data_IF_754302232348
#
_entry.id   IF_754302232348
#
_cell.length_a   1.000
_cell.length_b   1.000
_cell.length_c   1.000
_cell.angle_alpha   90.00
_cell.angle_beta   90.00
_cell.angle_gamma   90.00
#
_symmetry.space_group_name_H-M   'P 1'
#
loop_
_entity.id
_entity.type
_entity.pdbx_description
1 polymer ?
#
# COMPACT_ATOMS: atom_id res chain seq x y z
N UNK A 1 -12.63 2.14 -13.61
CA UNK A 1 -12.19 2.95 -14.98
C UNK A 1 -10.47 3.05 -14.39
N UNK A 2 -9.88 3.53 -13.08
CA UNK A 2 -8.93 3.53 -12.88
C UNK A 2 -7.63 2.93 -12.32
N UNK A 3 -7.91 1.67 -12.71
CA UNK A 3 -6.78 0.44 -12.64
C UNK A 3 -6.83 0.20 -14.07
N UNK A 4 -7.34 0.70 -15.19
CA UNK A 4 -7.30 0.69 -16.84
C UNK A 4 -6.23 1.68 -17.05
N UNK A 5 -5.99 2.81 -16.32
CA UNK A 5 -5.39 3.80 -16.80
C UNK A 5 -3.73 3.79 -16.19
N UNK A 6 -3.83 3.11 -15.45
CA UNK A 6 -2.52 2.60 -14.42
C UNK A 6 -1.28 1.45 -15.40
N UNK A 7 -1.91 0.80 -16.37
CA UNK A 7 -1.46 -0.62 -17.10
C UNK A 7 -0.88 0.22 -18.28
N UNK A 8 0.22 0.55 -18.26
CA UNK A 8 1.01 0.87 -19.49
C UNK A 8 1.01 0.69 -20.78
N UNK A 9 1.02 -1.42 -20.44
CA UNK A 9 0.59 -2.10 -21.97
C UNK A 9 -0.48 -1.74 -22.71
N UNK A 10 -1.47 -1.68 -21.66
CA UNK A 10 -2.69 -1.16 -22.41
C UNK A 10 -2.86 -0.09 -22.75
N UNK A 11 -2.74 1.18 -21.98
CA UNK A 11 -2.28 2.59 -22.79
C UNK A 11 -1.77 2.77 -24.48
N UNK A 12 -0.64 2.31 -23.97
CA UNK A 12 0.57 2.19 -25.26
C UNK A 12 0.12 0.71 -26.30
N UNK A 13 -0.69 0.11 -25.70
CA UNK A 13 -1.30 -0.41 -27.35
C UNK A 13 -2.72 -0.12 -27.93
N UNK A 14 -3.79 0.50 -26.91
CA UNK A 14 -4.73 1.35 -27.61
C UNK A 14 -4.05 2.40 -28.30
N UNK A 15 -2.91 3.01 -27.87
CA UNK A 15 -1.87 4.13 -29.47
C UNK A 15 -1.47 3.30 -30.14
N UNK A 16 -0.79 2.22 -29.84
CA UNK A 16 -0.79 1.41 -31.31
C UNK A 16 -1.77 1.24 -32.17
N UNK A 17 -3.25 0.75 -31.36
CA UNK A 17 -3.97 0.56 -32.29
C UNK A 17 -4.81 2.04 -32.78
N UNK A 18 -4.68 2.73 -32.39
CA UNK A 18 -5.57 3.76 -33.08
C UNK A 18 -4.60 4.61 -33.64
N UNK A 19 -2.51 4.42 -34.05
CA UNK A 19 -2.43 4.52 -34.77
C UNK A 19 -2.61 3.73 -36.15
N UNK A 20 -3.04 2.52 -35.87
CA UNK A 20 -2.91 1.68 -37.23
C UNK A 20 -4.26 1.77 -38.25
N UNK A 21 -5.21 2.42 -37.24
CA UNK A 21 -6.97 2.56 -37.72
C UNK A 21 -6.43 4.29 -38.20
N UNK A 22 -5.52 4.89 -37.53
CA UNK A 22 -5.12 6.25 -38.26
C UNK A 22 -4.47 6.00 -39.91
N UNK A 23 -3.42 4.85 -40.05
CA UNK A 23 -2.65 4.54 -41.19
C UNK A 23 -3.70 4.03 -42.03
N UNK A 24 -4.92 2.81 -41.92
CA UNK A 24 -5.60 2.06 -42.18
C UNK A 24 -6.74 3.74 -43.18
N UNK A 25 -7.50 4.26 -42.28
CA UNK A 25 -8.50 5.44 -42.68
C UNK A 25 -7.83 6.73 -43.24
N UNK A 26 -7.35 6.88 -42.51
CA UNK A 26 -6.69 8.25 -42.87
C UNK A 26 -5.45 8.43 -44.19
N UNK A 27 -4.88 7.67 -44.32
CA UNK A 27 -3.73 7.78 -45.57
C UNK A 27 -4.43 7.68 -46.58
N UNK A 28 -5.28 6.92 -47.33
CA UNK A 28 -5.95 7.06 -48.46
C UNK A 28 -6.32 8.75 -48.32
N UNK A 29 -7.10 9.65 -47.81
CA UNK A 29 -7.35 10.53 -47.52
C UNK A 29 -6.25 11.68 -48.10
N UNK A 30 -4.94 11.48 -47.05
CA UNK A 30 -3.95 11.98 -47.22
C UNK A 30 -2.53 12.21 -48.51
N UNK A 31 -2.61 10.85 -48.59
CA UNK A 31 -1.69 10.57 -49.89
C UNK A 31 -2.32 9.84 -50.79
N UNK A 32 -2.97 10.00 -51.86
CA UNK A 32 -3.41 9.11 -52.46
C UNK A 32 -2.60 7.96 -53.62
N UNK A 33 -1.47 8.28 -53.50
CA UNK A 33 0.08 7.40 -53.79
C UNK A 33 -0.13 6.09 -53.00
N UNK A 34 -0.46 6.72 -52.10
CA UNK A 34 -0.47 5.21 -50.81
C UNK A 34 -1.47 4.03 -50.51
N UNK A 35 -3.00 4.73 -51.43
CA UNK A 35 -4.26 3.86 -51.09
C UNK A 35 -3.86 2.52 -51.60
N UNK A 36 -2.84 2.19 -51.96
CA UNK A 36 -3.07 0.30 -52.04
C UNK A 36 -3.09 -0.50 -50.74
N UNK A 37 -3.87 -1.33 -50.73
CA UNK A 37 -4.36 -1.65 -49.71
C UNK A 37 -3.12 -2.52 -49.22
N UNK A 38 -2.31 -3.09 -49.39
CA UNK A 38 -1.07 -3.89 -49.22
C UNK A 38 0.10 -3.06 -48.65
N UNK A 39 0.00 -1.32 -49.03
CA UNK A 39 1.07 -0.97 -48.39
C UNK A 39 0.38 -1.01 -46.65
N UNK A 40 -0.52 -0.09 -47.36
CA UNK A 40 -1.70 0.34 -45.67
C UNK A 40 -1.69 -1.20 -44.80
N UNK A 41 -1.91 -2.27 -45.03
CA UNK A 41 -1.46 -3.35 -44.33
C UNK A 41 -0.36 -3.72 -44.03
N UNK A 42 0.75 -3.45 -44.65
CA UNK A 42 2.02 -3.43 -44.19
C UNK A 42 2.36 -2.65 -42.79
N UNK A 43 2.24 -1.09 -43.28
CA UNK A 43 2.14 -0.30 -42.29
C UNK A 43 1.95 -0.14 -41.30
N UNK A 44 -0.07 -0.98 -41.17
CA UNK A 44 -0.39 -1.09 -39.52
C UNK A 44 0.47 -2.04 -39.25
N UNK A 45 0.40 -3.34 -39.86
CA UNK A 45 1.45 -4.40 -39.11
C UNK A 45 2.82 -4.19 -38.82
N UNK A 46 3.41 -3.29 -39.43
CA UNK A 46 4.77 -2.54 -38.66
C UNK A 46 4.73 -2.07 -37.12
N UNK A 47 3.52 -1.09 -37.46
CA UNK A 47 3.45 -0.53 -35.86
C UNK A 47 2.65 -1.45 -35.24
N UNK A 48 1.73 -2.66 -35.03
CA UNK A 48 1.74 -3.30 -34.37
C UNK A 48 2.75 -4.37 -33.67
N UNK A 49 3.90 -5.17 -35.09
CA UNK A 49 4.81 -5.97 -34.67
C UNK A 49 5.92 -4.86 -33.94
N UNK A 50 6.10 -3.83 -34.24
CA UNK A 50 6.97 -3.05 -33.64
C UNK A 50 6.75 -2.73 -31.58
N UNK A 51 5.51 -2.61 -31.35
CA UNK A 51 4.90 -2.47 -30.46
C UNK A 51 4.82 -3.70 -29.44
N UNK A 52 4.34 -4.38 -30.62
CA UNK A 52 4.52 -6.49 -29.75
C UNK A 52 5.64 -7.02 -29.29
N UNK A 53 6.90 -6.76 -30.18
CA UNK A 53 8.42 -6.38 -29.96
C UNK A 53 8.98 -5.91 -28.90
N UNK A 54 8.47 -4.51 -28.48
CA UNK A 54 8.79 -3.65 -27.65
C UNK A 54 8.35 -3.83 -26.29
N UNK A 55 6.71 -4.50 -26.54
CA UNK A 55 6.69 -5.47 -25.01
C UNK A 55 6.78 -6.34 -24.79
N UNK A 56 7.44 -7.19 -25.36
CA UNK A 56 7.68 -8.59 -25.56
C UNK A 56 9.21 -8.25 -24.38
N UNK A 57 10.23 -7.42 -24.91
CA UNK A 57 11.42 -7.29 -24.54
C UNK A 57 11.36 -6.94 -23.59
N UNK A 58 10.51 -5.53 -23.05
CA UNK A 58 9.89 -5.24 -21.61
C UNK A 58 10.08 -6.57 -20.59
N UNK A 59 9.18 -7.24 -21.34
CA UNK A 59 9.01 -8.18 -20.29
C UNK A 59 9.71 -9.26 -20.55
N UNK A 60 11.04 -9.26 -21.14
CA UNK A 60 11.82 -10.40 -20.90
C UNK A 60 13.21 -9.73 -20.21
N UNK A 61 13.36 -8.65 -20.07
CA UNK A 61 13.95 -7.99 -19.38
C UNK A 61 13.82 -7.90 -17.58
N UNK A 62 12.51 -7.51 -17.50
CA UNK A 62 11.82 -7.49 -15.90
C UNK A 62 12.16 -8.73 -15.57
N UNK A 63 11.66 -9.97 -16.69
CA UNK A 63 12.02 -11.52 -16.15
C UNK A 63 13.40 -11.56 -15.98
N UNK A 64 14.60 -11.16 -16.87
CA UNK A 64 15.75 -10.88 -16.49
C UNK A 64 16.43 -10.49 -15.11
N UNK A 65 15.96 -9.47 -14.99
CA UNK A 65 16.46 -8.02 -13.96
C UNK A 65 15.52 -9.44 -12.73
N UNK A 66 14.49 -9.74 -12.71
CA UNK A 66 14.14 -10.67 -11.39
C UNK A 66 15.25 -12.16 -11.45
N UNK A 67 15.45 -12.68 -12.27
CA UNK A 67 16.19 -13.67 -12.63
C UNK A 67 17.76 -13.46 -11.93
N UNK A 68 18.38 -12.49 -12.81
CA UNK A 68 20.00 -12.11 -12.52
C UNK A 68 19.79 -11.78 -11.14
N UNK A 69 18.89 -10.78 -10.36
CA UNK A 69 18.47 -10.08 -8.76
C UNK A 69 19.00 -11.62 -8.03
N UNK A 70 17.66 -12.58 -8.44
CA UNK A 70 17.89 -14.22 -7.68
C UNK A 70 19.23 -14.69 -8.03
N UNK A 71 20.37 -14.66 -9.05
CA UNK A 71 21.32 -15.77 -9.50
C UNK A 71 22.52 -14.58 -8.43
N UNK A 72 22.61 -13.57 -8.35
CA UNK A 72 23.51 -12.78 -7.70
C UNK A 72 23.34 -12.68 -6.32
N UNK A 73 21.96 -12.62 -5.80
CA UNK A 73 21.98 -12.80 -4.16
C UNK A 73 22.56 -14.22 -3.93
N UNK A 74 22.50 -15.56 -4.48
CA UNK A 74 22.87 -16.51 -4.33
C UNK A 74 24.23 -16.55 -4.07
N UNK A 75 24.98 -16.06 -4.64
CA UNK A 75 26.51 -15.70 -4.57
C UNK A 75 26.97 -14.82 -3.92
N UNK A 76 26.75 -14.42 -2.97
CA UNK A 76 27.00 -13.22 -1.76
C UNK A 76 27.15 -14.32 -0.65
N UNK A 77 28.06 -14.51 -0.21
CA UNK A 77 28.57 -15.09 1.05
C UNK A 77 28.39 -14.01 2.32
N UNK A 78 27.31 -13.80 2.24
CA UNK A 78 26.82 -13.03 3.64
C UNK A 78 26.57 -13.55 5.07
N UNK A 79 26.98 -13.20 6.17
CA UNK A 79 26.31 -13.97 7.13
C UNK A 79 25.13 -14.59 7.40
N UNK A 80 25.26 -15.55 7.94
CA UNK A 80 24.30 -16.38 8.31
C UNK A 80 22.70 -16.25 8.58
N UNK A 81 22.75 -14.83 8.90
CA UNK A 81 21.28 -14.29 9.59
C UNK A 81 21.20 -13.36 7.91
N UNK A 82 21.95 -13.00 6.63
CA UNK A 82 21.53 -12.72 5.40
C UNK A 82 20.62 -13.52 4.46
N UNK A 83 21.41 -15.15 4.78
CA UNK A 83 20.81 -16.54 4.31
C UNK A 83 19.67 -16.40 4.80
N UNK A 84 19.18 -16.70 6.04
CA UNK A 84 17.72 -16.95 6.62
C UNK A 84 17.15 -16.01 6.04
N UNK A 85 17.07 -13.95 6.40
CA UNK A 85 16.42 -13.66 6.08
C UNK A 85 16.33 -14.11 4.27
N UNK A 86 16.88 -14.09 3.41
CA UNK A 86 16.43 -14.54 2.20
C UNK A 86 16.13 -15.65 2.02
N UNK A 87 16.34 -16.53 2.67
CA UNK A 87 15.67 -18.05 2.37
C UNK A 87 14.07 -17.41 2.76
N UNK A 88 13.76 -16.85 3.77
CA UNK A 88 12.20 -16.35 4.62
C UNK A 88 11.95 -15.63 3.08
N UNK A 89 12.43 -14.94 3.03
CA UNK A 89 11.54 -13.90 1.61
C UNK A 89 11.41 -15.21 0.53
N UNK A 90 11.87 -15.55 0.13
CA UNK A 90 12.25 -16.44 -1.08
C UNK A 90 10.86 -17.21 -0.69
N UNK A 91 10.54 -17.78 0.34
CA UNK A 91 9.45 -18.89 0.90
C UNK A 91 8.19 -18.25 0.71
N UNK A 92 8.67 -16.99 1.29
CA UNK A 92 7.53 -16.01 1.62
C UNK A 92 6.63 -15.32 -0.07
N UNK A 93 7.46 -15.06 -1.09
CA UNK A 93 7.41 -14.66 -2.47
C UNK A 93 6.92 -15.74 -2.75
N UNK A 94 7.27 -16.93 -3.08
CA UNK A 94 6.87 -18.43 -3.34
C UNK A 94 5.21 -18.60 -3.03
N UNK A 95 5.01 -18.57 -1.63
CA UNK A 95 4.04 -18.45 -0.80
C UNK A 95 2.62 -17.79 -1.68
N UNK A 96 3.23 -16.24 -1.09
CA UNK A 96 2.25 -15.42 -2.06
C UNK A 96 1.78 -15.33 -3.51
N UNK A 97 3.12 -15.89 -4.39
CA UNK A 97 2.95 -16.23 -5.92
C UNK A 97 1.57 -17.06 -5.93
N UNK A 98 1.77 -18.14 -5.39
CA UNK A 98 0.56 -19.63 -4.91
C UNK A 98 -0.86 -18.73 -5.16
N UNK A 99 -1.47 -18.22 -3.83
CA UNK A 99 -2.85 -17.44 -3.37
C UNK A 99 -2.68 -16.27 -4.09
N UNK A 100 -1.96 -15.74 -5.06
CA UNK A 100 -2.47 -14.62 -5.85
C UNK A 100 -2.89 -15.08 -7.66
N UNK A 101 -2.90 -16.60 -7.82
CA UNK A 101 -3.60 -16.95 -8.82
C UNK A 101 -3.24 -17.01 -9.72
N UNK A 102 -1.43 -16.46 -9.92
CA UNK A 102 -0.61 -15.77 -11.12
C UNK A 102 -1.09 -14.79 -11.77
N UNK A 103 -1.34 -13.49 -11.07
CA UNK A 103 -1.75 -12.42 -11.54
C UNK A 103 -0.05 -11.75 -11.76
N UNK A 104 0.11 -11.01 -12.91
CA UNK A 104 1.81 -10.64 -13.21
C UNK A 104 1.89 -9.06 -12.04
N UNK A 105 1.31 -8.91 -11.47
CA UNK A 105 1.43 -7.79 -10.39
C UNK A 105 1.53 -8.21 -8.83
N UNK A 106 1.70 -9.74 -8.87
CA UNK A 106 0.79 -10.24 -7.52
C UNK A 106 1.10 -9.45 -6.20
N UNK A 107 2.47 -9.56 -6.35
CA UNK A 107 3.38 -8.62 -5.12
C UNK A 107 2.74 -7.27 -4.71
N UNK A 108 2.26 -6.21 -5.93
CA UNK A 108 1.55 -4.73 -5.45
C UNK A 108 -0.11 -5.43 -5.30
N UNK A 109 -0.78 -6.70 -5.34
CA UNK A 109 -2.05 -6.94 -5.08
C UNK A 109 -2.81 -6.73 -4.21
N UNK A 110 -1.86 -6.39 -2.80
CA UNK A 110 -1.93 -6.51 -1.23
C UNK A 110 -0.89 -5.58 -0.69
N UNK A 111 -1.33 -4.47 0.15
CA UNK A 111 -0.48 -3.82 0.98
C UNK A 111 0.30 -4.28 1.62
N UNK A 112 1.40 -3.77 1.51
CA UNK A 112 2.55 -4.77 2.97
C UNK A 112 3.06 -3.31 3.87
N UNK A 113 3.18 -4.18 4.72
CA UNK A 113 3.32 -3.71 6.43
C UNK A 113 4.64 -4.16 7.08
N UNK A 114 5.18 -3.11 8.04
CA UNK A 114 6.44 -3.75 8.65
C UNK A 114 5.79 -3.63 10.20
N UNK A 115 5.81 -4.75 11.17
CA UNK A 115 5.97 -4.37 12.63
C UNK A 115 6.78 -4.59 13.22
N UNK A 116 7.63 -3.48 13.72
CA UNK A 116 8.70 -3.15 14.95
C UNK A 116 8.57 -2.55 15.92
N UNK A 117 9.42 -3.15 16.95
CA UNK A 117 9.28 -2.97 18.56
C UNK A 117 10.07 -4.02 19.51
N UNK A 118 10.39 -3.91 20.36
CA UNK A 118 11.38 -4.35 21.51
C UNK A 118 10.82 -5.93 21.47
N UNK A 119 11.85 -6.91 21.82
CA UNK A 119 11.56 -7.93 22.44
C UNK A 119 10.08 -7.83 23.26
N UNK A 120 9.35 -8.99 23.02
CA UNK A 120 8.31 -8.78 24.05
C UNK A 120 6.86 -8.08 23.87
N UNK A 121 6.64 -6.86 23.36
CA UNK A 121 6.42 -6.21 22.81
C UNK A 121 4.77 -6.58 22.44
N UNK A 122 4.69 -7.79 22.28
CA UNK A 122 3.38 -8.43 21.62
C UNK A 122 2.83 -8.65 20.55
N UNK A 123 3.75 -8.12 19.06
CA UNK A 123 3.97 -8.01 18.16
C UNK A 123 2.95 -9.28 17.37
N UNK A 124 3.84 -10.25 17.60
CA UNK A 124 3.28 -11.56 16.97
C UNK A 124 1.74 -12.30 17.75
N UNK A 125 1.60 -11.78 18.58
CA UNK A 125 0.30 -11.82 19.40
C UNK A 125 -0.95 -11.33 19.14
N UNK A 126 -0.20 -10.10 18.99
CA UNK A 126 -1.23 -9.12 18.25
C UNK A 126 -1.86 -9.72 16.71
N UNK A 127 -0.51 -9.77 15.68
CA UNK A 127 -1.18 -10.30 14.63
C UNK A 127 -2.12 -11.72 14.77
N UNK A 128 -1.44 -12.93 15.48
CA UNK A 128 -2.70 -13.76 16.01
C UNK A 128 -3.49 -13.61 16.40
N UNK A 129 -3.93 -12.77 17.05
CA UNK A 129 -5.06 -12.55 18.01
C UNK A 129 -5.95 -11.61 17.12
N UNK A 130 -5.51 -10.97 15.88
CA UNK A 130 -5.85 -9.55 15.30
C UNK A 130 -7.74 -10.35 14.38
N UNK A 131 -7.98 -11.52 14.80
CA UNK A 131 -8.75 -12.18 13.82
C UNK A 131 -9.13 -11.60 11.99
N UNK A 132 -7.88 -11.16 12.06
CA UNK A 132 -7.32 -11.22 10.73
C UNK A 132 -7.37 -13.07 9.90
N UNK A 133 -7.93 -13.13 8.63
CA UNK A 133 -7.83 -14.75 7.87
C UNK A 133 -6.73 -14.99 7.23
N UNK A 134 -5.26 -15.51 8.61
CA UNK A 134 -3.96 -16.28 7.43
C UNK A 134 -4.13 -17.56 6.95
N UNK A 135 -4.30 -17.33 4.84
CA UNK A 135 -5.32 -18.97 4.69
C UNK A 135 -3.61 -19.90 4.59
N UNK A 136 -3.05 -19.38 5.13
CA UNK A 136 -1.69 -19.67 4.90
C UNK A 136 -0.87 -19.97 6.18
N UNK A 137 -1.36 -19.68 7.68
CA UNK A 137 -0.06 -19.98 8.49
C UNK A 137 -0.40 -21.03 9.27
N UNK A 138 0.93 -21.78 8.74
CA UNK A 138 0.83 -23.36 9.26
C UNK A 138 0.78 -23.62 10.61
N UNK A 139 0.66 -24.29 10.95
CA UNK A 139 0.16 -23.58 12.49
C UNK A 139 1.50 -24.43 13.53
N UNK A 140 2.46 -25.39 12.39
CA UNK A 140 3.86 -26.00 12.80
C UNK A 140 4.66 -24.67 12.55
N UNK A 141 4.52 -23.41 12.24
CA UNK A 141 5.70 -22.47 12.39
C UNK A 141 5.13 -21.13 13.60
N UNK A 142 4.55 -22.10 14.54
CA UNK A 142 4.38 -21.09 15.80
C UNK A 142 5.21 -21.66 16.95
N UNK A 143 6.52 -21.26 16.80
CA UNK A 143 7.49 -21.52 17.66
C UNK A 143 6.83 -20.80 19.57
N UNK A 144 6.68 -21.72 20.12
CA UNK A 144 6.72 -20.92 21.32
C UNK A 144 8.10 -20.34 21.89
N UNK A 145 7.54 -18.92 21.82
CA UNK A 145 9.11 -18.38 22.10
C UNK A 145 9.60 -16.82 21.54
N UNK A 146 8.43 -16.67 20.71
CA UNK A 146 9.12 -15.39 20.03
C UNK A 146 9.32 -15.34 18.67
N UNK A 147 9.38 -14.53 17.83
CA UNK A 147 9.62 -14.28 16.28
C UNK A 147 11.40 -14.44 16.51
N UNK A 148 12.29 -15.07 16.18
CA UNK A 148 13.15 -15.32 16.55
C UNK A 148 14.42 -14.54 15.24
N UNK A 149 13.49 -14.37 14.25
CA UNK A 149 14.31 -13.77 12.78
C UNK A 149 13.33 -12.96 12.27
N UNK A 150 12.68 -13.49 11.81
CA UNK A 150 11.26 -12.85 10.67
C UNK A 150 10.30 -13.58 10.24
N UNK A 151 8.90 -13.05 10.27
CA UNK A 151 8.06 -13.88 9.79
C UNK A 151 7.43 -13.01 8.93
N UNK A 152 6.44 -13.52 8.07
CA UNK A 152 5.65 -13.53 6.92
C UNK A 152 3.97 -13.79 7.14
N UNK A 153 3.14 -12.47 7.32
CA UNK A 153 1.92 -13.02 7.66
C UNK A 153 0.91 -12.44 6.83
N UNK A 154 0.61 -13.43 5.48
CA UNK A 154 -0.34 -13.21 4.70
C UNK A 154 -1.78 -13.33 5.03
N UNK A 155 -2.53 -12.12 5.36
CA UNK A 155 -3.98 -11.58 5.17
C UNK A 155 -4.80 -11.61 4.04
N UNK A 156 -6.15 -12.06 3.83
CA UNK A 156 -6.88 -11.21 2.75
C UNK A 156 -6.54 -10.00 2.27
N UNK A 157 -6.37 -9.50 3.44
CA UNK A 157 -6.29 -8.10 3.17
C UNK A 157 -4.90 -7.04 3.01
N UNK A 158 -3.74 -7.47 3.55
CA UNK A 158 -2.30 -7.62 3.77
C UNK A 158 -1.47 -8.21 3.88
N UNK A 159 -0.14 -8.21 3.32
CA UNK A 159 1.06 -8.86 3.51
C UNK A 159 1.53 -8.15 5.08
N UNK A 160 2.24 -8.72 6.28
CA UNK A 160 2.13 -7.67 7.49
C UNK A 160 3.58 -8.82 7.72
N UNK A 161 4.88 -8.07 7.45
CA UNK A 161 6.44 -8.61 7.99
C UNK A 161 6.79 -8.32 9.59
N UNK A 162 6.66 -9.14 10.34
CA UNK A 162 6.71 -9.69 12.09
C UNK A 162 8.29 -9.39 11.98
N UNK A 163 9.05 -8.87 12.36
CA UNK A 163 9.96 -8.41 12.78
C UNK A 163 10.47 -9.21 14.09
N UNK A 164 11.81 -9.79 14.18
CA UNK A 164 12.63 -9.84 15.62
C UNK A 164 12.46 -8.68 16.57
N UNK A 165 11.90 -8.47 17.89
CA UNK A 165 12.42 -7.25 18.51
C UNK A 165 13.69 -6.96 18.60
N UNK A 166 14.95 -8.03 18.77
CA UNK A 166 16.72 -7.62 19.17
C UNK A 166 16.72 -7.08 17.51
N UNK A 167 15.94 -7.17 16.44
CA UNK A 167 16.34 -5.71 15.47
C UNK A 167 15.63 -4.53 15.70
N UNK A 168 15.12 -4.43 16.57
CA UNK A 168 14.48 -3.00 17.15
C UNK A 168 15.62 -2.77 18.20
N UNK A 169 15.60 -3.37 19.35
CA UNK A 169 16.70 -3.06 20.49
C UNK A 169 18.23 -3.17 20.84
N UNK A 170 18.35 -4.01 19.53
CA UNK A 170 20.06 -4.30 19.22
C UNK A 170 20.80 -4.61 20.93
N UNK A 171 20.16 -5.65 21.58
CA UNK A 171 20.65 -5.50 22.93
C UNK A 171 22.05 -7.04 22.80
N UNK A 172 21.07 -7.77 21.99
CA UNK A 172 22.21 -9.42 21.86
C UNK A 172 23.56 -9.21 21.00
N UNK A 173 23.13 -9.04 19.81
CA UNK A 173 24.50 -8.56 18.91
C UNK A 173 23.90 -7.65 18.12
N UNK A 174 24.36 -6.57 18.20
CA UNK A 174 23.99 -5.32 17.58
C UNK A 174 24.41 -5.50 15.96
N UNK A 175 25.91 -6.28 15.44
CA UNK A 175 26.32 -6.07 14.51
C UNK A 175 25.04 -7.36 13.41
N UNK A 176 24.98 -8.28 13.80
CA UNK A 176 23.85 -9.39 13.40
C UNK A 176 22.57 -8.94 13.34
N UNK A 177 22.55 -8.24 13.79
CA UNK A 177 21.03 -7.74 14.39
C UNK A 177 21.19 -6.63 13.12
N UNK A 178 21.65 -5.49 13.29
CA UNK A 178 21.88 -4.42 12.57
C UNK A 178 22.26 -5.22 10.62
N UNK A 179 22.63 -6.08 10.75
CA UNK A 179 22.73 -7.11 9.43
C UNK A 179 21.61 -7.55 8.43
N UNK A 180 21.07 -8.26 10.03
CA UNK A 180 19.72 -9.27 9.53
C UNK A 180 18.39 -7.79 9.17
N UNK A 181 18.33 -6.70 9.44
CA UNK A 181 17.76 -5.57 9.63
C UNK A 181 17.99 -4.98 8.06
N UNK A 182 18.94 -4.59 7.91
CA UNK A 182 19.49 -3.96 6.46
C UNK A 182 19.32 -5.13 5.02
N UNK A 183 19.47 -6.47 5.61
CA UNK A 183 19.31 -7.77 4.57
C UNK A 183 18.00 -7.76 4.36
N UNK A 184 16.43 -7.07 5.27
CA UNK A 184 15.08 -7.36 5.17
C UNK A 184 15.15 -6.36 4.44
N UNK A 185 16.01 -5.45 4.82
CA UNK A 185 14.90 -3.96 3.76
C UNK A 185 15.56 -3.75 2.06
N UNK A 186 16.97 -4.51 2.43
CA UNK A 186 17.17 -4.59 0.93
C UNK A 186 16.43 -5.20 0.31
N UNK A 187 16.09 -6.46 0.36
CA UNK A 187 14.86 -7.64 -0.15
C UNK A 187 13.81 -7.23 -0.43
N UNK A 188 12.97 -5.90 0.58
CA UNK A 188 11.89 -5.14 -0.01
C UNK A 188 12.11 -4.60 -1.06
N UNK A 189 13.19 -3.55 -1.24
CA UNK A 189 13.04 -2.78 -2.04
C UNK A 189 13.44 -3.50 -3.73
N UNK A 190 14.46 -4.91 -3.45
CA UNK A 190 14.84 -5.30 -4.54
C UNK A 190 13.54 -6.23 -5.02
N UNK A 191 12.30 -6.68 -4.00
CA UNK A 191 11.46 -7.26 -4.89
C UNK A 191 10.02 -6.42 -5.05
N UNK A 192 10.30 -5.23 -4.10
CA UNK A 192 8.99 -4.50 -4.53
C UNK A 192 9.03 -2.73 -4.77
N UNK A 193 10.30 -2.82 -6.05
CA UNK A 193 11.17 -1.20 -5.88
C UNK A 193 10.26 -0.16 -6.20
N UNK A 194 9.21 -0.30 -6.63
CA UNK A 194 7.96 0.52 -6.75
C UNK A 194 7.51 1.58 -5.96
N UNK A 195 6.81 0.33 -4.68
CA UNK A 195 6.67 0.38 -3.51
C UNK A 195 7.23 -0.40 -2.50
N UNK A 196 7.86 -0.20 -1.44
CA UNK A 196 8.30 -1.63 -1.39
C UNK A 196 7.38 -1.90 -0.19
N UNK A 197 7.23 -0.96 0.89
CA UNK A 197 5.85 -1.09 2.07
C UNK A 197 4.87 -0.02 1.74
N UNK A 198 3.95 -0.34 2.65
CA UNK A 198 2.66 0.73 2.83
C UNK A 198 2.32 1.69 3.69
N UNK A 199 3.07 0.20 4.47
CA UNK A 199 2.98 1.63 6.13
C UNK A 199 3.98 0.66 7.18
N UNK A 200 4.16 1.54 8.28
CA UNK A 200 5.24 0.98 9.68
C UNK A 200 4.55 1.07 10.72
N UNK A 201 4.11 -0.35 11.55
CA UNK A 201 3.59 -0.92 12.95
C UNK A 201 4.46 -0.62 14.29
N UNK A 202 4.06 0.67 14.70
CA UNK A 202 5.13 0.15 15.65
C UNK A 202 4.21 -0.40 17.36
N UNK A 203 4.73 -1.53 17.47
CA UNK A 203 4.41 -2.26 18.66
C UNK A 203 5.26 -1.59 19.96
N UNK A 204 4.31 -1.50 21.02
CA UNK A 204 5.12 -1.00 22.09
C UNK A 204 4.40 -1.43 23.43
N UNK A 205 5.18 -2.39 24.33
CA UNK A 205 4.15 -2.79 25.27
C UNK A 205 3.96 -1.90 26.51
N UNK A 206 2.04 -1.27 27.22
CA UNK A 206 2.45 -0.47 28.00
C UNK A 206 2.97 -0.60 29.55
N UNK A 207 2.82 -2.20 29.39
CA UNK A 207 3.97 -2.40 30.60
C UNK A 207 5.31 -2.30 30.53
N UNK A 208 5.88 -2.29 29.49
CA UNK A 208 7.33 -1.77 29.14
C UNK A 208 7.57 -0.47 29.62
N UNK A 209 6.81 0.53 28.96
CA UNK A 209 6.24 2.10 29.05
C UNK A 209 6.25 2.25 30.32
N UNK A 210 5.49 1.71 31.21
CA UNK A 210 5.20 1.93 32.74
C UNK A 210 6.72 1.61 33.44
N UNK A 211 7.01 0.53 33.05
CA UNK A 211 8.37 -0.36 34.12
C UNK A 211 9.64 0.59 33.72
N UNK A 212 9.73 0.86 32.17
CA UNK A 212 10.94 2.33 32.14
C UNK A 212 11.35 3.32 32.99
N UNK A 213 12.52 3.37 33.61
CA UNK A 213 12.54 4.92 33.76
C UNK A 213 12.47 5.95 32.56
N UNK A 214 12.75 7.20 32.80
CA UNK A 214 12.88 7.81 31.79
C UNK A 214 13.60 7.91 31.13
N UNK A 215 14.94 7.58 31.14
CA UNK A 215 16.06 6.87 30.22
C UNK A 215 15.70 5.87 29.55
N UNK A 216 15.26 4.86 30.32
CA UNK A 216 14.99 3.69 29.62
C UNK A 216 13.62 3.81 28.27
N UNK A 217 12.78 5.06 28.39
CA UNK A 217 11.97 5.10 27.43
C UNK A 217 12.06 6.08 26.68
N UNK A 218 13.58 7.06 26.97
CA UNK A 218 14.24 7.65 25.74
C UNK A 218 15.43 6.70 24.89
N UNK A 219 16.11 5.46 25.47
CA UNK A 219 16.52 4.57 24.67
C UNK A 219 15.25 3.62 23.63
N UNK A 220 14.06 3.74 24.11
CA UNK A 220 13.05 2.63 23.65
C UNK A 220 12.81 3.85 21.90
N UNK A 221 12.88 4.92 22.34
CA UNK A 221 12.43 6.16 21.45
C UNK A 221 13.17 6.26 20.18
N UNK A 222 15.13 6.29 20.88
CA UNK A 222 15.65 6.20 20.04
C UNK A 222 15.56 5.49 19.22
N UNK A 223 16.04 3.69 19.98
CA UNK A 223 16.11 2.89 18.97
C UNK A 223 14.58 2.81 17.87
N UNK A 224 13.88 3.27 18.23
CA UNK A 224 12.47 3.23 17.08
C UNK A 224 13.18 4.04 16.17
N UNK A 225 13.57 5.25 16.45
CA UNK A 225 13.66 6.45 15.42
C UNK A 225 15.03 6.04 14.34
N UNK A 226 15.75 5.20 14.83
CA UNK A 226 17.11 5.22 14.38
C UNK A 226 16.56 3.67 13.18
N UNK A 227 15.87 3.21 13.58
CA UNK A 227 15.01 1.91 12.65
C UNK A 227 14.22 2.57 11.73
N UNK A 228 13.38 3.81 12.30
CA UNK A 228 12.56 4.38 10.94
C UNK A 228 13.31 5.60 9.94
N UNK A 229 14.86 5.76 10.59
CA UNK A 229 15.13 6.67 9.61
C UNK A 229 16.08 5.33 8.57
N UNK A 230 16.77 4.55 8.92
CA UNK A 230 17.28 3.24 8.13
C UNK A 230 15.88 3.09 7.24
N UNK A 231 15.15 2.58 7.49
CA UNK A 231 13.62 2.25 6.65
C UNK A 231 13.51 3.41 5.62
N UNK A 232 13.68 4.40 5.86
CA UNK A 232 12.91 5.82 5.35
C UNK A 232 14.45 5.84 3.84
N UNK A 233 15.71 6.07 4.93
CA UNK A 233 16.93 5.75 3.69
C UNK A 233 17.03 4.55 2.99
N UNK A 234 16.98 3.78 3.24
CA UNK A 234 17.06 2.36 2.42
C UNK A 234 15.93 2.15 1.39
N UNK A 235 14.97 2.24 1.85
CA UNK A 235 13.52 2.51 1.25
C UNK A 235 13.04 3.76 0.07
N UNK A 236 13.41 4.71 0.27
CA UNK A 236 13.39 6.03 -0.62
C UNK A 236 11.80 5.98 -0.17
N UNK A 237 10.84 5.97 0.68
CA UNK A 237 9.62 5.51 0.39
C UNK A 237 8.71 6.55 2.25
N UNK A 238 8.32 7.68 1.68
CA UNK A 238 7.84 8.21 3.20
C UNK A 238 6.28 7.31 3.76
N UNK A 239 5.79 6.52 5.08
CA UNK A 239 5.17 5.81 5.36
C UNK A 239 4.19 6.47 5.94
N UNK A 240 2.85 6.16 6.19
CA UNK A 240 2.54 6.12 7.37
C UNK A 240 3.09 5.10 8.55
N UNK A 241 3.14 5.41 10.03
CA UNK A 241 3.30 5.38 11.18
C UNK A 241 1.88 5.23 11.89
N UNK A 242 1.81 4.07 12.07
CA UNK A 242 1.15 3.85 13.30
C UNK A 242 1.28 3.08 14.78
N UNK A 243 1.05 3.55 15.90
CA UNK A 243 2.17 3.89 17.23
C UNK A 243 0.89 2.56 17.63
N UNK A 244 0.92 1.42 18.11
CA UNK A 244 0.43 0.52 18.86
C UNK A 244 0.60 0.13 20.16
N UNK A 245 -0.12 0.43 21.31
CA UNK A 245 0.22 1.04 22.56
C UNK A 245 -0.50 -1.00 23.13
N UNK A 246 0.24 -2.12 22.81
CA UNK A 246 0.02 -3.42 23.41
C UNK A 246 -0.28 -3.60 25.11
N UNK A 247 -1.39 -4.46 25.28
CA UNK A 247 -1.05 -5.38 26.42
C UNK A 247 -1.91 -4.31 27.42
N UNK A 248 -2.59 -3.45 26.54
CA UNK A 248 -3.32 -2.41 27.73
C UNK A 248 -4.36 -3.23 28.62
N UNK A 249 -4.64 -4.56 28.80
CA UNK A 249 -5.10 -5.02 29.56
C UNK A 249 -4.47 -5.70 31.12
N UNK A 250 -2.91 -5.28 30.71
CA UNK A 250 -2.55 -5.28 32.06
C UNK A 250 -2.80 -3.71 32.84
N UNK A 251 -3.28 -2.54 32.72
CA UNK A 251 -3.38 -1.48 33.61
C UNK A 251 -4.89 -2.15 34.27
N UNK A 252 -4.29 -1.41 35.72
CA UNK A 252 -5.63 -2.05 36.67
C UNK A 252 -7.01 -1.28 36.47
N UNK A 253 -7.89 -2.40 36.06
CA UNK A 253 -9.64 -2.04 35.55
C UNK A 253 -9.60 -1.78 34.33
N UNK A 254 -8.81 -2.17 33.59
CA UNK A 254 -9.11 -2.36 31.92
C UNK A 254 -9.88 -3.35 31.56
N UNK A 255 -10.36 -4.62 32.38
CA UNK A 255 -11.18 -5.59 32.14
C UNK A 255 -12.59 -5.20 32.50
N UNK A 256 -12.33 -4.35 34.13
CA UNK A 256 -13.58 -4.52 34.50
C UNK A 256 -14.26 -3.13 33.14
N UNK A 257 -13.91 -2.44 33.25
CA UNK A 257 -13.98 -1.04 32.25
C UNK A 257 -14.79 -1.35 31.16
N UNK A 258 -13.97 -3.09 30.28
CA UNK A 258 -14.21 -3.23 29.25
C UNK A 258 -15.63 -4.68 28.98
N UNK A 259 -15.51 -4.85 29.97
CA UNK A 259 -16.24 -6.39 29.55
C UNK A 259 -17.73 -6.29 29.72
N UNK A 260 -18.13 -5.10 29.89
CA UNK A 260 -19.35 -5.29 29.27
C UNK A 260 -19.74 -5.03 27.73
N UNK A 261 -18.42 -4.71 27.10
CA UNK A 261 -18.47 -5.26 25.62
C UNK A 261 -18.61 -6.28 24.91
N UNK A 262 -19.69 -6.66 24.42
CA UNK A 262 -20.23 -7.53 23.21
C UNK A 262 -18.94 -8.08 21.83
N UNK A 263 -19.03 -8.96 21.54
CA UNK A 263 -17.90 -9.11 20.27
C UNK A 263 -17.94 -8.02 19.52
N UNK A 264 -18.65 -7.80 19.25
CA UNK A 264 -18.52 -6.14 18.00
C UNK A 264 -17.90 -5.17 18.62
N UNK A 265 -18.20 -4.65 19.89
CA UNK A 265 -17.64 -3.40 20.32
C UNK A 265 -16.23 -3.66 21.09
N UNK A 266 -15.90 -5.45 21.18
CA UNK A 266 -14.48 -5.51 21.44
C UNK A 266 -13.79 -5.23 19.64
N UNK A 267 -13.92 -5.76 18.71
CA UNK A 267 -13.44 -5.00 17.50
C UNK A 267 -13.33 -3.47 17.28
N UNK A 268 -13.62 -2.53 18.05
CA UNK A 268 -13.95 -1.58 17.64
C UNK A 268 -12.10 -0.93 17.67
N UNK A 269 -12.24 0.73 17.33
CA UNK A 269 -10.62 0.97 17.82
C UNK A 269 -10.73 1.64 18.87
N UNK A 270 -9.84 1.79 19.39
CA UNK A 270 -9.62 1.97 20.73
C UNK A 270 -8.41 3.52 20.80
N UNK A 271 -8.25 4.48 20.55
CA UNK A 271 -6.87 4.92 20.36
C UNK A 271 -7.55 6.70 19.48
N UNK A 272 -6.59 7.44 19.01
CA UNK A 272 -6.94 8.45 18.13
C UNK A 272 -5.80 8.45 16.82
N UNK A 273 -6.85 8.92 15.47
CA UNK A 273 -6.07 8.97 14.33
C UNK A 273 -5.79 10.97 14.25
N UNK A 274 -4.84 10.82 13.75
CA UNK A 274 -4.73 12.59 13.11
C UNK A 274 -5.62 12.84 12.27
N UNK A 275 -6.01 13.77 12.23
CA UNK A 275 -6.66 14.72 11.06
C UNK A 275 -5.99 14.33 9.56
N UNK A 276 -4.80 15.19 10.25
CA UNK A 276 -3.78 15.58 8.96
C UNK A 276 -2.43 14.74 8.52
N UNK A 277 -2.61 13.98 7.32
CA UNK A 277 -1.22 12.86 7.17
C UNK A 277 -0.23 13.80 6.96
N UNK A 278 -0.49 15.09 6.15
CA UNK A 278 0.43 15.80 5.67
C UNK A 278 1.16 16.61 6.36
N UNK A 279 0.51 17.00 8.03
CA UNK A 279 0.73 17.95 8.94
C UNK A 279 2.04 17.40 9.24
N UNK A 280 2.76 18.72 9.91
CA UNK A 280 4.35 18.38 10.42
C UNK A 280 3.89 17.66 11.89
N UNK A 281 4.77 16.56 12.26
CA UNK A 281 4.79 16.20 14.06
C UNK A 281 4.82 17.65 14.79
N UNK A 282 3.76 17.51 15.51
CA UNK A 282 3.90 18.31 16.96
C UNK A 282 3.17 17.20 17.83
N UNK A 283 4.70 17.47 18.61
CA UNK A 283 4.13 16.46 20.31
C UNK A 283 3.10 17.52 20.92
N UNK A 284 2.71 18.73 20.90
CA UNK A 284 1.73 19.24 21.60
C UNK A 284 -0.17 18.37 21.11
N UNK A 285 -0.03 18.51 19.84
CA UNK A 285 -0.93 18.14 19.25
C UNK A 285 -1.05 16.26 19.84
N UNK A 286 -0.19 15.88 19.63
CA UNK A 286 -0.10 14.19 20.32
C UNK A 286 -0.94 14.00 21.97
N UNK A 287 -0.31 15.08 22.31
CA UNK A 287 -0.25 15.00 24.48
C UNK A 287 -2.28 15.66 24.43
N UNK A 288 -2.32 16.57 23.40
CA UNK A 288 -4.04 17.21 23.30
C UNK A 288 -4.62 16.27 23.10
N UNK A 289 -4.50 15.41 22.20
CA UNK A 289 -5.34 14.38 21.73
C UNK A 289 -5.06 12.97 22.80
N UNK A 290 -4.37 12.81 23.30
CA UNK A 290 -4.29 11.88 24.23
C UNK A 290 -4.81 12.15 25.18
N UNK A 291 -4.94 13.50 26.19
CA UNK A 291 -6.36 14.34 27.12
C UNK A 291 -7.05 13.98 26.81
N UNK A 292 -7.56 14.39 25.56
CA UNK A 292 -8.64 14.46 25.11
C UNK A 292 -10.03 12.68 24.61
N UNK A 293 -8.72 11.87 24.59
CA UNK A 293 -9.03 10.74 24.71
C UNK A 293 -9.57 10.24 26.09
N UNK A 294 -8.41 10.65 27.14
CA UNK A 294 -8.56 9.96 28.52
C UNK A 294 -10.07 10.28 29.01
N UNK A 295 -10.48 12.05 28.66
CA UNK A 295 -11.56 12.84 28.99
C UNK A 295 -12.83 11.99 28.76
N UNK A 296 -12.57 11.46 27.69
CA UNK A 296 -13.61 10.43 26.99
C UNK A 296 -14.22 9.62 27.55
N UNK A 297 -13.07 8.69 28.29
CA UNK A 297 -13.19 7.61 29.46
C UNK A 297 -14.09 7.75 30.52
N UNK A 298 -13.98 9.14 30.54
CA UNK A 298 -14.57 9.69 31.85
C UNK A 298 -16.12 9.68 31.57
N UNK A 299 -17.08 10.07 30.83
CA UNK A 299 -18.47 9.90 30.12
C UNK A 299 -18.64 8.11 30.25
N UNK A 300 -18.18 7.22 29.78
CA UNK A 300 -18.27 5.86 29.91
C UNK A 300 -17.91 5.53 31.07
N UNK A 301 -16.97 6.00 31.84
CA UNK A 301 -16.67 5.56 33.27
C UNK A 301 -17.98 5.60 34.26
N UNK A 302 -18.62 6.99 34.65
CA UNK A 302 -20.30 7.29 34.54
C UNK A 302 -21.07 6.16 34.55
N UNK A 303 -21.47 5.45 33.29
CA UNK A 303 -22.39 4.77 33.25
C UNK A 303 -22.13 3.36 33.67
N UNK A 304 -20.52 2.82 33.02
CA UNK A 304 -20.03 1.61 34.27
C UNK A 304 -20.52 1.68 35.67
N UNK A 305 -20.15 2.79 36.45
CA UNK A 305 -20.04 2.26 37.89
C UNK A 305 -21.24 2.37 38.29
N UNK A 306 -22.36 2.99 37.08
CA UNK A 306 -24.02 2.38 37.31
C UNK A 306 -24.36 1.17 37.12
N UNK A 307 -23.85 0.44 36.29
CA UNK A 307 -24.01 -0.83 36.15
C UNK A 307 -23.44 -1.99 36.94
N UNK A 308 -22.55 -1.68 37.52
CA UNK A 308 -21.59 -2.85 38.10
C UNK A 308 -21.82 -2.94 40.00
N UNK A 309 -22.23 -3.90 40.22
CA UNK A 309 -22.60 -4.34 41.67
C UNK A 309 -21.43 -4.29 42.08
N UNK A 310 -20.51 -5.23 42.27
CA UNK A 310 -19.52 -5.64 43.23
C UNK A 310 -18.46 -4.16 43.57
N UNK A 311 -18.16 -3.97 44.64
CA UNK A 311 -17.44 -2.99 45.08
C UNK A 311 -16.12 -2.77 44.77
N UNK A 312 -15.32 -4.32 44.77
CA UNK A 312 -14.10 -4.25 44.42
C UNK A 312 -13.99 -4.01 42.61
N UNK A 313 -14.91 -4.53 42.09
CA UNK A 313 -14.67 -3.87 40.60
C UNK A 313 -15.25 -2.02 40.23
N UNK A 314 -15.75 -1.85 40.85
CA UNK A 314 -16.42 -0.39 40.91
C UNK A 314 -15.25 0.57 41.25
N UNK A 315 -14.26 -0.17 42.21
CA UNK A 315 -12.76 0.68 42.70
C UNK A 315 -11.85 0.51 41.42
N UNK A 316 -11.97 -0.54 40.51
CA UNK A 316 -11.03 -1.20 39.75
C UNK A 316 -11.83 0.10 38.27
N UNK A 317 -12.89 0.11 38.16
CA UNK A 317 -13.74 1.27 37.03
C UNK A 317 -13.51 2.12 37.52
N UNK A 318 -13.52 2.82 38.75
CA UNK A 318 -13.41 4.18 38.92
C UNK A 318 -11.78 4.71 39.14
N UNK A 319 -11.00 3.83 39.75
CA UNK A 319 -9.62 3.33 39.22
C UNK A 319 -8.77 3.91 37.35
N UNK A 320 -9.32 3.53 36.71
CA UNK A 320 -8.83 3.18 35.41
C UNK A 320 -8.49 4.66 34.67
N UNK A 321 -9.41 5.44 34.35
CA UNK A 321 -9.12 6.40 33.51
C UNK A 321 -7.54 7.18 34.08
N UNK A 322 -7.39 7.23 35.67
CA UNK A 322 -6.36 7.74 36.12
C UNK A 322 -5.15 6.66 35.76
N UNK A 323 -4.98 5.38 35.88
CA UNK A 323 -3.72 4.60 35.63
C UNK A 323 -3.92 4.83 34.07
N UNK A 324 -5.47 5.16 33.23
CA UNK A 324 -4.55 5.46 31.61
C UNK A 324 -3.86 6.25 31.88
N UNK A 325 -4.26 7.81 32.37
CA UNK A 325 -3.24 9.44 32.80
C UNK A 325 -2.09 9.16 32.99
N UNK A 326 -1.88 8.17 33.60
CA UNK A 326 -0.44 7.72 33.87
C UNK A 326 0.50 7.48 32.90
N UNK A 327 0.17 7.37 31.72
CA UNK A 327 0.85 7.06 30.50
C UNK A 327 1.51 8.22 30.24
N UNK A 328 0.90 9.32 29.97
CA UNK A 328 0.89 10.42 29.28
C UNK A 328 2.14 11.48 29.04
N UNK A 329 3.16 11.52 30.25
CA UNK A 329 4.15 12.01 30.37
C UNK A 329 5.25 10.88 29.72
N UNK A 330 5.48 9.44 29.62
CA UNK A 330 5.74 8.15 28.84
C UNK A 330 5.32 9.14 27.69
N UNK A 331 4.26 8.27 27.50
CA UNK A 331 3.66 8.54 25.90
C UNK A 331 4.25 9.70 25.03
N UNK A 332 4.15 11.07 25.96
CA UNK A 332 4.68 12.33 25.39
C UNK A 332 6.22 12.06 24.78
N UNK A 333 6.95 11.49 25.90
CA UNK A 333 8.99 11.42 25.82
C UNK A 333 8.78 10.49 25.02
N UNK A 334 8.07 9.17 24.57
CA UNK A 334 8.39 8.43 23.38
C UNK A 334 8.18 9.33 22.30
N UNK A 335 7.27 9.66 21.94
CA UNK A 335 6.78 10.23 20.66
C UNK A 335 6.99 11.21 20.16
N UNK A 336 7.83 12.32 21.47
CA UNK A 336 8.58 13.19 21.19
C UNK A 336 10.33 12.90 20.51
N UNK A 337 10.95 11.96 21.47
CA UNK A 337 11.92 11.32 20.80
C UNK A 337 12.11 10.49 19.57
N UNK A 338 10.58 9.90 19.32
CA UNK A 338 10.86 8.74 18.32
C UNK A 338 10.67 9.79 17.09
N UNK A 339 9.32 10.46 17.25
CA UNK A 339 9.45 11.47 16.15
C UNK A 339 9.86 13.07 16.20
N UNK A 340 10.25 13.57 17.01
CA UNK A 340 10.98 15.22 17.39
C UNK A 340 11.73 15.75 16.26
N UNK A 341 11.63 16.80 16.24
CA UNK A 341 12.53 17.69 14.95
C UNK A 341 14.10 16.42 15.10
N UNK A 342 13.85 17.08 13.44
CA UNK A 342 14.90 16.19 12.67
C UNK A 342 15.16 15.27 11.21
N UNK A 343 15.68 14.40 10.83
CA UNK A 343 15.30 13.52 9.81
C UNK A 343 14.03 13.07 9.64
N UNK A 344 13.73 13.59 8.48
CA UNK A 344 11.94 12.88 8.29
C UNK A 344 11.38 11.36 8.59
N UNK A 345 11.02 10.75 8.87
CA UNK A 345 11.25 9.36 8.77
C UNK A 345 9.69 9.00 8.09
N UNK A 346 8.78 9.53 8.38
CA UNK A 346 7.52 9.17 7.80
C UNK A 346 6.42 10.08 8.93
N UNK A 347 4.90 9.80 8.39
CA UNK A 347 4.06 10.40 9.29
C UNK A 347 3.25 9.89 10.51
N UNK A 348 3.34 10.07 11.59
CA UNK A 348 2.78 9.69 12.88
C UNK A 348 1.31 9.50 12.61
N UNK A 349 0.04 8.30 11.93
CA UNK A 349 -0.97 8.55 12.08
C UNK A 349 -1.76 8.43 13.11
N UNK A 350 -1.04 8.16 14.22
CA UNK A 350 -2.11 8.26 15.59
C UNK A 350 -1.32 7.11 16.86
N UNK A 351 -2.22 6.77 17.50
CA UNK A 351 -2.32 6.14 18.62
C UNK A 351 -3.04 4.93 19.12
N UNK A 352 -2.89 3.66 19.29
CA UNK A 352 -3.99 3.00 19.34
C UNK A 352 -3.72 1.61 20.69
N UNK A 353 -4.59 1.60 21.48
CA UNK A 353 -4.53 0.96 22.25
C UNK A 353 -4.95 -0.55 22.14
N UNK A 354 -4.25 -1.82 22.39
CA UNK A 354 -4.99 -3.35 22.02
C UNK A 354 -4.48 -3.83 22.89
N UNK A 355 -5.32 -5.33 23.59
CA UNK A 355 -4.93 -6.23 23.73
C UNK A 355 -4.83 -7.23 23.19
N UNK A 356 -3.67 -8.47 23.27
CA UNK A 356 -4.09 -9.59 22.08
C UNK A 356 -4.75 -10.81 24.09
N UNK A 357 -4.33 -11.77 24.00
CA UNK A 357 -3.92 -12.82 24.83
C UNK A 357 -3.28 -12.79 26.09
N UNK A 358 -3.85 -12.61 27.07
CA UNK A 358 -3.30 -11.57 28.62
C UNK A 358 -2.64 -12.89 28.94
N UNK A 359 -1.36 -12.75 29.45
CA UNK A 359 -0.67 -13.87 30.32
C UNK A 359 -0.07 -12.29 30.87
N UNK A 360 -0.30 -12.61 32.39
CA UNK A 360 0.13 -11.76 33.40
C UNK A 360 -0.73 -11.00 34.40
N UNK A 361 -0.22 -10.39 35.75
CA UNK A 361 -0.39 -9.60 36.85
C UNK A 361 -1.15 -8.13 36.20
N UNK A 362 -2.48 -7.44 36.68
CA UNK A 362 -2.31 -6.44 36.33
C UNK A 362 -1.22 -5.51 36.91
N UNK A 363 -1.53 -4.29 36.11
CA UNK A 363 0.01 -3.59 36.42
C UNK A 363 -1.31 -2.00 37.58
N UNK A 364 -0.76 -2.13 38.63
CA UNK A 364 -1.48 -0.87 39.45
C UNK A 364 -0.35 0.06 40.15
N UNK A 365 -0.28 1.33 39.12
CA UNK A 365 0.37 2.53 39.60
C UNK A 365 0.12 3.63 40.65
N UNK A 366 -1.23 3.36 40.66
CA UNK A 366 -1.75 4.31 41.89
C UNK A 366 -1.35 3.63 43.17
N UNK A 367 -1.25 2.79 43.33
CA UNK A 367 -1.04 1.40 44.91
C UNK A 367 0.00 0.89 44.79
N UNK A 368 0.91 1.26 43.77
CA UNK A 368 2.26 1.26 43.86
C UNK A 368 3.35 1.73 44.95
N UNK A 369 3.12 2.74 45.17
CA UNK A 369 3.71 3.78 46.65
C UNK A 369 3.50 3.15 47.55
N UNK A 370 2.22 1.92 47.97
CA UNK A 370 1.28 2.15 49.40
C UNK A 370 1.58 0.27 49.31
N UNK A 371 1.36 -0.41 48.10
CA UNK A 371 1.34 -2.26 47.99
C UNK A 371 2.33 -2.84 48.35
N UNK A 372 3.68 -2.31 48.88
CA UNK A 372 4.69 -3.66 49.14
C UNK A 372 3.95 -4.13 50.44
N UNK A 373 3.10 -3.54 51.40
CA UNK A 373 1.86 -4.02 52.45
C UNK A 373 0.65 -4.57 52.29
N UNK A 374 0.06 -4.58 51.10
CA UNK A 374 -0.72 -5.03 50.99
C UNK A 374 -1.47 -5.99 50.11
N UNK A 375 -0.47 -6.37 48.90
CA UNK A 375 -0.67 -6.87 47.84
C UNK A 375 -0.60 -8.24 47.88
N UNK A 376 -1.88 -8.91 48.54
CA UNK A 376 -2.07 -10.71 47.37
C UNK A 376 -2.25 -10.37 46.00
N UNK A 377 -1.97 -10.78 45.32
CA UNK A 377 -1.84 -11.17 44.00
C UNK A 377 -3.33 -11.78 44.06
N UNK A 378 -4.58 -10.79 43.95
CA UNK A 378 -5.71 -11.43 43.21
C UNK A 378 -5.40 -11.95 41.67
N UNK A 379 -5.35 -12.86 41.43
CA UNK A 379 -5.54 -14.15 40.27
C UNK A 379 -7.19 -13.15 39.48
N UNK A 380 -7.44 -12.36 39.11
CA UNK A 380 -8.47 -12.31 38.38
C UNK A 380 -8.36 -13.58 37.41
N UNK A 381 -9.78 -13.76 37.20
CA UNK A 381 -10.47 -15.08 36.68
C UNK A 381 -10.60 -14.57 35.47
N UNK A 382 -9.34 -14.33 34.19
CA UNK A 382 -9.61 -13.42 33.64
C UNK A 382 -10.15 -14.70 32.42
N UNK A 383 -10.85 -14.95 31.47
CA UNK A 383 -11.10 -15.76 30.77
C UNK A 383 -10.79 -15.61 29.86
N UNK A 384 -9.24 -16.55 29.50
CA UNK A 384 -8.48 -16.71 29.02
C UNK A 384 -8.89 -16.56 27.16
N UNK A 385 -8.35 -15.74 26.43
CA UNK A 385 -8.76 -15.52 24.80
C UNK A 385 -9.17 -14.33 24.84
N UNK A 386 -9.98 -13.54 25.26
CA UNK A 386 -10.34 -12.58 24.48
C UNK A 386 -9.58 -11.53 23.99
N UNK A 387 -9.66 -10.41 22.97
CA UNK A 387 -8.95 -9.62 22.20
C UNK A 387 -9.56 -8.68 22.34
N UNK A 388 -8.90 -7.58 22.40
CA UNK A 388 -9.49 -5.77 22.14
C UNK A 388 -8.93 -5.43 21.41
N UNK A 389 -9.85 -4.33 20.61
CA UNK A 389 -9.37 -2.90 19.84
C UNK A 389 -8.38 -3.02 19.07
N UNK A 390 -8.32 -4.50 17.98
CA UNK A 390 -7.30 -4.70 17.19
C UNK A 390 -8.23 -4.89 16.16
N UNK A 391 -9.11 -5.71 15.81
CA UNK A 391 -9.53 -6.52 14.21
C UNK A 391 -9.61 -5.11 13.50
N UNK A 392 -10.50 -4.14 13.72
CA UNK A 392 -11.05 -2.97 13.01
C UNK A 392 -9.99 -1.81 13.28
N UNK A 393 -9.22 -1.91 13.79
CA UNK A 393 -7.63 -1.66 14.04
C UNK A 393 -7.00 -1.33 13.06
N UNK A 394 -6.71 -2.11 12.29
CA UNK A 394 -6.22 -3.01 11.43
C UNK A 394 -6.88 -2.69 9.81
N UNK A 395 -7.90 -3.48 9.83
CA UNK A 395 -8.68 -3.26 8.82
C UNK A 395 -9.02 -1.81 8.27
N UNK A 396 -9.56 -0.91 9.58
CA UNK A 396 -10.54 0.62 8.88
C UNK A 396 -9.80 1.41 9.02
N UNK A 397 -8.30 1.53 9.80
CA UNK A 397 -7.42 2.66 9.79
C UNK A 397 -6.07 2.11 8.75
N UNK A 398 -5.63 1.01 9.18
CA UNK A 398 -4.13 0.65 8.79
C UNK A 398 -4.20 0.41 7.45
N UNK A 399 -5.12 -0.29 7.10
CA UNK A 399 -4.99 -1.43 5.57
C UNK A 399 -5.84 -0.05 4.62
N UNK A 400 -6.33 0.48 5.55
CA UNK A 400 -7.31 1.45 4.47
C UNK A 400 -6.26 2.64 4.09
N UNK A 401 -5.57 3.29 5.10
CA UNK A 401 -4.67 3.97 4.46
C UNK A 401 -3.57 3.67 3.68
N UNK A 402 -3.62 2.23 3.41
CA UNK A 402 -2.42 1.94 1.99
C UNK A 402 -1.90 2.87 1.44
N UNK A 403 -3.08 3.96 0.70
CA UNK A 403 -2.59 4.89 -0.36
C UNK A 403 -1.89 6.24 0.03
N UNK A 404 -1.61 6.27 1.26
CA UNK A 404 -0.80 7.66 1.51
C UNK A 404 0.71 7.45 1.54
N UNK A 405 1.26 6.32 1.00
CA UNK A 405 2.21 6.28 0.65
C UNK A 405 3.01 7.43 -0.20
N UNK A 406 4.30 8.24 0.27
CA UNK A 406 4.75 8.98 -0.78
C UNK A 406 5.94 7.94 -1.04
N UNK A 407 5.77 7.91 -2.73
CA UNK A 407 7.04 7.35 -3.34
C UNK A 407 8.05 8.61 -3.28
N UNK A 408 9.60 8.15 -3.24
CA UNK A 408 10.31 8.81 -2.78
C UNK A 408 10.56 9.93 -4.05
N UNK A 409 11.91 10.84 -3.81
CA UNK A 409 11.83 11.85 -5.36
C UNK A 409 12.56 10.97 -6.31
N UNK A 410 13.07 10.08 -6.13
CA UNK A 410 13.69 9.25 -7.48
C UNK A 410 12.52 8.69 -8.30
N UNK A 411 11.60 8.41 -7.36
CA UNK A 411 10.43 7.18 -8.63
C UNK A 411 9.47 8.28 -8.58
N UNK A 412 9.34 9.74 -8.26
CA UNK A 412 8.65 10.94 -8.80
C UNK A 412 9.31 11.50 -9.97
N UNK A 413 10.76 11.61 -9.90
CA UNK A 413 11.46 12.34 -11.04
C UNK A 413 10.93 11.34 -12.19
N UNK A 414 11.21 9.79 -11.81
CA UNK A 414 11.32 9.06 -13.01
C UNK A 414 9.51 9.14 -13.69
N UNK A 415 8.34 9.00 -13.01
CA UNK A 415 7.12 9.44 -13.26
C UNK A 415 7.03 10.68 -14.14
N UNK A 416 7.45 11.83 -13.55
CA UNK A 416 7.54 12.61 -14.37
C UNK A 416 8.23 12.71 -15.15
N UNK A 417 9.49 12.37 -15.58
CA UNK A 417 10.32 12.45 -16.93
C UNK A 417 9.30 11.40 -18.10
N UNK A 418 8.75 9.93 -17.36
CA UNK A 418 7.89 9.75 -18.56
C UNK A 418 6.80 9.95 -18.87
N UNK A 419 6.25 10.87 -18.08
CA UNK A 419 4.90 11.72 -18.39
C UNK A 419 5.58 12.72 -19.82
N UNK A 420 6.34 13.36 -19.25
CA UNK A 420 6.69 14.26 -20.33
C UNK A 420 7.48 13.84 -21.79
N UNK A 421 8.22 12.67 -21.03
CA UNK A 421 8.58 11.90 -22.51
C UNK A 421 7.18 11.34 -23.67
N UNK A 422 5.80 11.23 -22.90
CA UNK A 422 4.80 10.50 -23.33
C UNK A 422 4.05 11.52 -24.41
N UNK A 423 4.00 12.95 -23.14
CA UNK A 423 3.57 13.71 -23.96
C UNK A 423 4.25 15.30 -24.95
N UNK A 424 5.39 14.57 -25.02
CA UNK A 424 6.51 15.34 -26.26
C UNK A 424 6.07 14.12 -27.37
N UNK A 425 6.44 13.35 -27.09
CA UNK A 425 5.74 12.10 -28.22
C UNK A 425 4.31 12.26 -28.88
N UNK A 426 3.44 12.36 -27.97
CA UNK A 426 2.13 13.19 -28.51
C UNK A 426 2.24 13.90 -28.95
N UNK A 427 2.84 15.02 -28.90
CA UNK A 427 2.86 16.35 -29.61
C UNK A 427 3.96 16.45 -30.96
N UNK A 428 4.73 15.73 -31.06
CA UNK A 428 5.47 15.38 -32.51
C UNK A 428 4.56 14.43 -33.02
N UNK A 429 4.38 13.51 -32.53
CA UNK A 429 3.26 12.83 -33.55
C UNK A 429 1.99 13.59 -34.04
N UNK A 430 1.43 14.60 -33.19
CA UNK A 430 0.57 15.57 -33.92
C UNK A 430 0.99 16.53 -34.65
N UNK A 431 1.67 17.21 -34.63
CA UNK A 431 2.49 17.82 -35.53
C UNK A 431 3.11 17.60 -36.40
N UNK A 432 3.34 16.35 -36.82
CA UNK A 432 3.51 15.67 -38.34
C UNK A 432 2.29 15.43 -38.67
N UNK A 433 1.17 14.50 -37.95
CA UNK A 433 -0.29 14.58 -38.99
C UNK A 433 -0.36 16.12 -39.27
N UNK A 434 -0.52 17.15 -38.58
CA UNK A 434 -1.03 18.46 -38.65
C UNK A 434 -0.19 18.80 -40.32
N UNK A 435 1.03 18.58 -40.06
CA UNK A 435 1.87 18.70 -41.27
C UNK A 435 1.74 18.24 -42.43
N UNK A 436 0.91 17.11 -42.94
CA UNK A 436 0.74 16.24 -43.37
C UNK A 436 -0.78 16.58 -44.11
N UNK A 437 -1.82 17.03 -42.89
CA UNK A 437 -2.64 17.60 -43.44
C UNK A 437 -2.28 19.08 -44.35
N UNK A 438 -1.92 19.75 -43.97
CA UNK A 438 -1.88 20.68 -44.43
C UNK A 438 -1.22 20.74 -45.96
N UNK A 439 -0.04 19.88 -46.09
CA UNK A 439 0.68 19.54 -47.42
C UNK A 439 -0.20 18.41 -48.12
N UNK A 440 -1.04 17.58 -47.77
CA UNK A 440 -2.15 17.57 -48.95
C UNK A 440 -2.96 18.35 -49.00
N UNK A 441 -3.63 19.36 -47.88
CA UNK A 441 -4.78 20.58 -49.05
C UNK A 441 -3.94 21.36 -49.64
N UNK A 442 -1.92 21.80 -49.41
CA UNK A 442 -1.80 22.13 -50.44
C UNK A 442 -1.53 21.26 -51.87
N UNK A 443 -1.30 20.09 -52.14
CA UNK A 443 -1.41 19.49 -53.11
C UNK A 443 -2.62 19.38 -53.77
N UNK A 444 -3.85 19.38 -53.52
CA UNK A 444 -4.96 19.20 -53.63
C UNK A 444 -5.48 20.17 -54.05
N UNK A 445 -5.29 21.89 -54.38
CA UNK A 445 -5.43 23.17 -54.39
C UNK A 445 -4.28 23.46 -55.78
N UNK A 446 -3.18 22.57 -56.09
CA UNK A 446 -2.36 22.59 -57.14
C UNK A 446 -2.79 21.66 -58.25
N UNK A 447 -3.37 21.08 -58.36
CA UNK A 447 -4.14 20.36 -59.54
C UNK A 447 -5.83 20.56 -59.40
N UNK A 448 -5.89 21.68 -60.16
CA UNK A 448 -6.96 21.98 -60.76
C UNK A 448 -7.98 20.45 -61.26
N UNK A 449 -8.77 19.75 -61.09
CA UNK A 449 -9.09 18.92 -62.04
C UNK A 449 -9.79 18.91 -63.10
N UNK A 450 -8.89 18.11 -64.47
CA UNK A 450 -9.20 18.87 -65.15
C UNK A 450 -10.61 19.05 -65.77
N UNK A 451 -11.28 19.76 -66.38
CA UNK A 451 -12.65 20.30 -66.34
C UNK A 451 -13.16 19.31 -67.66
N UNK A 452 -14.07 18.50 -66.95
CA UNK A 452 -14.59 17.36 -67.84
C UNK A 452 -15.56 17.85 -69.40
N UNK A 453 -14.41 17.76 -70.39
CA UNK A 453 -14.96 18.81 -71.64
C UNK A 453 -15.93 17.67 -72.04
N UNK A 454 -17.59 17.88 -71.84
CA UNK A 454 -18.49 17.63 -72.04
C UNK A 454 -18.46 17.87 -73.65
N UNK A 455 -18.47 16.62 -74.47
CA UNK A 455 -18.68 17.19 -75.63
C UNK A 455 -20.05 16.75 -76.34
N UNK A 456 -20.30 17.98 -76.80
CA UNK A 456 -21.43 18.15 -77.30
C UNK A 456 -21.58 17.52 -78.77
N UNK A 457 -21.90 16.12 -78.95
CA UNK A 457 -21.89 15.91 -80.22
C UNK A 457 -23.05 15.87 -80.88
N UNK A 458 -23.14 17.01 -81.65
CA UNK A 458 -24.45 17.56 -82.31
C UNK A 458 -24.90 16.80 -82.96
N UNK A 459 -26.26 16.14 -82.81
CA UNK A 459 -27.13 15.22 -83.31
C UNK A 459 -27.43 16.16 -84.72
N UNK A 460 -27.18 15.41 -85.90
CA UNK A 460 -27.28 15.77 -87.72
C UNK A 460 -28.63 15.75 -87.54
N UNK A 461 -29.23 16.07 -88.60
CA UNK A 461 -30.62 16.81 -88.73
C UNK A 461 -31.69 15.58 -89.01
N UNK A 462 -32.60 15.24 -88.29
CA UNK A 462 -33.15 14.24 -88.55
C UNK A 462 -33.88 14.25 -89.79
N UNK A 463 -33.92 12.84 -90.06
CA UNK A 463 -34.58 13.30 -91.95
C UNK A 463 -35.99 12.69 -91.73
N UNK A 464 -36.76 12.94 -91.95
CA UNK A 464 -38.61 12.72 -91.97
C UNK A 464 -38.92 11.39 -92.42
N UNK A 465 -39.52 10.81 -91.73
CA UNK A 465 -39.79 9.17 -92.21
C UNK A 465 -41.42 9.58 -93.14
N UNK A 466 -40.63 9.18 -94.50
CA UNK A 466 -41.34 8.39 -95.58
C UNK A 466 -42.21 7.25 -95.14
N UNK A 467 -43.46 6.85 -95.16
CA UNK A 467 -44.14 6.24 -95.33
C UNK A 467 -45.56 6.06 -94.73
N UNK A 468 -46.50 6.43 -94.87
CA UNK A 468 -47.87 5.84 -94.76
C UNK A 468 -48.33 4.87 -95.34
N UNK A 469 -49.20 4.01 -95.06
CA UNK A 469 -49.69 2.60 -95.88
C UNK A 469 -51.15 3.32 -95.76
N UNK A 470 -51.98 3.21 -96.66
CA UNK A 470 -53.51 3.57 -97.16
C UNK A 470 -54.35 3.01 -95.61
N UNK A 471 -55.26 3.48 -95.50
CA UNK A 471 -56.57 3.72 -94.69
C UNK A 471 -57.11 2.88 -95.26
N UNK A 472 -57.65 1.69 -94.82
CA UNK A 472 -58.86 1.10 -95.15
C UNK A 472 -60.17 1.01 -94.31
N UNK A 473 -60.79 1.75 -94.10
CA UNK A 473 -62.26 1.93 -93.61
C UNK A 473 -63.19 0.90 -94.54
N UNK A 474 -64.13 0.54 -93.76
CA UNK A 474 -65.46 0.08 -93.76
C UNK A 474 -65.72 -1.84 -93.94
N UNK A 475 -66.40 -2.17 -92.65
CA UNK A 475 -67.53 -2.96 -92.78
C UNK A 475 -67.82 -3.91 -91.81
N UNK A 476 -68.85 -3.43 -90.90
CA UNK A 476 -69.45 -4.96 -90.57
C UNK A 476 -69.44 -4.15 -88.94
#
# INVERSE_FOLDING_TARGET
MKGFLNNWTAVTGLLAVAVAILIWFGFPILLPAMAAVAIRGGLAAVVLAAWAAAAFLRRRSAKQANDSIANQLATASGAAEDAVVQQRMGEAIQQFKQTSGGQRDYLYSRPWYVIIGPPGAGKTTALLNSGLRFPFSDQSLKGIGGTRNLDFWFADEAAIVDTAGRYTSQDSDASADSQGWRSLLGQLKANRPKQPINGVIIALGVDELLKADLAGVDRHASSVRHRLIELRRTLDVATPIYLLLTKVDLLAGFIEFYDDLDAQGRRAVLGVTLKDPDAPFDQNEIVAAFDRFVSAQGARQAKRLSEEGDATRRSLILGYPAQLASLRSRLARFVGGAFGPGEAIGALRGFYFTSGVQDGAPLDRLLSGVAEIYAKPQAANSESGKTYFLNRLLREVVFREAGLVQTGRVAREKQRTQLITSLVGIGVVTVVLIGLIVMNYMTQKRDPAPAAQVSWQAAGPAHPPTDMPPDESRTG
#
